data_IF_924159961099
#
_entry.id   IF_924159961099
#
_cell.length_a   1.000
_cell.length_b   1.000
_cell.length_c   1.000
_cell.angle_alpha   90.00
_cell.angle_beta   90.00
_cell.angle_gamma   90.00
#
_symmetry.space_group_name_H-M   'P 1'
#
loop_
_entity.id
_entity.type
_entity.pdbx_description
1 polymer ?
#
# COMPACT_ATOMS: atom_id res chain seq x y z
N UNK A 1 -4.08 5.31 2.00
CA UNK A 1 -4.11 4.38 1.21
C UNK A 1 -3.17 3.47 2.07
N UNK A 2 -3.82 1.59 2.35
CA UNK A 2 -2.95 0.87 3.10
C UNK A 2 -3.57 -0.26 3.20
N UNK A 3 -2.70 -1.47 2.83
CA UNK A 3 -3.09 -2.57 2.32
C UNK A 3 -3.96 -3.04 3.78
N UNK A 4 -3.04 -2.31 4.89
CA UNK A 4 -3.64 -3.01 6.27
C UNK A 4 -4.12 -1.66 7.28
N UNK A 5 -5.29 -1.59 7.56
CA UNK A 5 -5.81 -0.50 8.47
C UNK A 5 -5.20 -0.87 10.08
N UNK A 6 -3.93 0.74 10.40
CA UNK A 6 -3.45 0.66 11.49
C UNK A 6 -4.32 0.79 12.52
N UNK A 7 -5.89 0.68 12.82
CA UNK A 7 -7.24 -0.16 13.63
C UNK A 7 -6.80 -1.18 14.01
N UNK A 8 -6.80 -2.46 12.92
CA UNK A 8 -6.80 -3.59 13.51
C UNK A 8 -5.60 -4.27 14.78
N UNK A 9 -4.59 -3.48 13.78
CA UNK A 9 -3.22 -3.89 14.88
C UNK A 9 -3.38 -3.34 16.03
N UNK A 10 -3.79 -2.27 16.40
CA UNK A 10 -4.24 -1.57 17.41
C UNK A 10 -5.10 -2.32 18.25
N UNK A 11 -6.33 -2.16 17.64
CA UNK A 11 -7.69 -2.86 18.04
C UNK A 11 -7.27 -4.64 18.77
N UNK A 12 -6.29 -4.97 17.84
CA UNK A 12 -5.91 -6.43 18.28
C UNK A 12 -4.95 -6.54 19.48
N UNK A 13 -4.03 -5.47 19.21
CA UNK A 13 -3.42 -5.21 20.81
C UNK A 13 -4.16 -4.49 22.25
N UNK A 14 -5.45 -3.57 21.75
CA UNK A 14 -5.91 -3.51 22.83
C UNK A 14 -6.65 -4.94 23.68
N UNK A 15 -7.18 -5.49 22.48
CA UNK A 15 -7.92 -6.89 22.76
C UNK A 15 -7.05 -7.61 23.81
N UNK A 16 -5.73 -7.81 23.05
CA UNK A 16 -5.03 -8.80 23.56
C UNK A 16 -3.93 -8.83 24.02
N UNK A 17 -3.71 -8.34 25.87
CA UNK A 17 -2.35 -7.94 26.18
C UNK A 17 -1.55 -9.33 25.83
N UNK A 18 -1.31 -10.16 25.37
CA UNK A 18 -0.14 -11.34 25.05
C UNK A 18 0.50 -10.60 24.27
N UNK A 19 -0.25 -10.53 23.21
CA UNK A 19 0.13 -9.76 21.37
C UNK A 19 0.57 -8.43 21.71
N UNK A 20 0.19 -7.76 22.32
CA UNK A 20 0.42 -6.35 22.52
C UNK A 20 2.14 -6.50 23.73
N UNK A 21 2.16 -7.50 24.28
CA UNK A 21 3.54 -7.65 25.16
C UNK A 21 4.49 -8.45 23.76
N UNK A 22 4.06 -9.16 22.96
CA UNK A 22 4.95 -9.85 22.02
C UNK A 22 5.03 -8.66 20.95
N UNK A 23 4.55 -7.91 20.82
CA UNK A 23 4.53 -6.63 19.38
C UNK A 23 5.71 -5.91 20.34
N UNK A 24 6.11 -5.60 21.38
CA UNK A 24 6.65 -4.50 22.20
C UNK A 24 8.08 -5.50 21.82
N UNK A 25 8.16 -6.44 22.56
CA UNK A 25 9.41 -7.56 21.98
C UNK A 25 10.18 -7.54 21.26
N UNK A 26 9.25 -7.69 19.94
CA UNK A 26 9.49 -7.65 18.41
C UNK A 26 10.22 -6.41 18.15
N UNK A 27 9.61 -5.27 18.39
CA UNK A 27 9.75 -3.89 17.64
C UNK A 27 11.17 -3.28 18.34
N UNK A 28 11.62 -4.29 19.68
CA UNK A 28 13.15 -3.79 20.07
C UNK A 28 14.03 -4.49 19.39
N UNK A 29 14.05 -5.97 18.90
CA UNK A 29 15.00 -6.92 18.06
C UNK A 29 15.33 -5.83 16.99
N UNK A 30 16.60 -6.08 16.67
CA UNK A 30 17.57 -5.36 15.75
C UNK A 30 17.28 -5.27 14.67
N UNK A 31 16.48 -6.59 13.95
CA UNK A 31 16.16 -6.58 12.59
C UNK A 31 14.98 -5.73 12.56
N UNK A 32 13.95 -5.12 13.30
CA UNK A 32 12.99 -3.94 13.38
C UNK A 32 13.68 -2.68 13.24
N UNK A 33 14.68 -2.14 13.58
CA UNK A 33 15.22 -1.49 13.28
C UNK A 33 14.48 -0.04 14.00
N UNK A 34 13.98 -0.60 15.32
CA UNK A 34 13.12 0.29 16.40
C UNK A 34 11.65 0.59 15.30
N UNK A 35 11.18 0.17 14.31
CA UNK A 35 10.05 0.76 14.43
C UNK A 35 9.07 -0.27 14.22
N UNK A 36 7.72 0.05 13.93
CA UNK A 36 6.52 -0.44 14.44
C UNK A 36 6.43 -1.48 13.23
N UNK A 37 5.88 -2.49 13.77
CA UNK A 37 5.18 -3.54 12.34
C UNK A 37 4.25 -2.78 11.28
N UNK A 38 3.33 -1.82 12.04
CA UNK A 38 2.62 -1.12 11.07
C UNK A 38 3.91 0.24 9.76
N UNK A 39 4.73 0.68 10.58
CA UNK A 39 5.96 1.12 10.04
C UNK A 39 6.75 0.37 8.71
N UNK A 40 6.90 -0.71 9.18
CA UNK A 40 7.45 -1.84 8.07
C UNK A 40 6.53 -2.15 7.21
N UNK A 41 4.93 -2.65 7.52
CA UNK A 41 3.93 -3.32 6.92
C UNK A 41 3.84 -1.71 5.18
N UNK A 42 4.31 -0.35 5.70
CA UNK A 42 3.93 0.40 4.54
C UNK A 42 5.23 0.82 3.83
N UNK A 43 6.03 -0.04 4.05
CA UNK A 43 7.16 -0.15 2.85
C UNK A 43 6.95 -0.68 1.91
N UNK A 44 6.10 -1.58 1.60
CA UNK A 44 6.21 -2.53 0.40
C UNK A 44 5.10 -1.33 -0.46
N UNK A 45 4.24 -0.67 0.23
CA UNK A 45 3.79 0.11 -0.46
C UNK A 45 4.00 1.32 -1.15
N UNK A 46 5.03 1.75 -0.70
CA UNK A 46 5.71 3.18 -0.60
C UNK A 46 7.17 2.83 -1.72
N UNK A 47 7.54 1.55 -1.67
CA UNK A 47 8.44 1.12 -2.74
C UNK A 47 8.29 1.41 -4.00
N UNK A 48 7.12 1.20 -5.25
CA UNK A 48 7.14 1.36 -6.07
C UNK A 48 6.96 2.98 -6.23
N UNK A 49 6.00 3.64 -5.81
CA UNK A 49 6.03 5.09 -5.50
C UNK A 49 7.91 5.60 -5.39
N UNK A 50 8.58 5.32 -4.72
CA UNK A 50 9.65 5.69 -4.86
C UNK A 50 11.29 5.46 -5.64
N UNK A 51 10.67 3.99 -6.35
CA UNK A 51 11.54 3.80 -7.50
C UNK A 51 10.66 4.63 -8.90
N UNK A 52 9.65 5.10 -9.09
CA UNK A 52 9.04 6.20 -9.65
C UNK A 52 9.32 7.62 -10.47
N UNK A 53 10.06 7.81 -8.58
CA UNK A 53 10.76 9.30 -8.49
C UNK A 53 12.13 9.48 -8.69
N UNK A 54 12.64 8.57 -8.20
CA UNK A 54 14.41 7.88 -8.80
C UNK A 54 14.17 7.89 -10.14
N UNK A 55 13.32 7.05 -11.06
CA UNK A 55 13.39 6.41 -12.50
C UNK A 55 12.96 8.34 -13.21
N UNK A 56 12.42 8.97 -13.14
CA UNK A 56 11.82 9.86 -13.07
C UNK A 56 12.91 11.00 -13.35
N UNK A 57 13.66 11.60 -12.31
CA UNK A 57 14.84 11.78 -12.29
C UNK A 57 15.97 11.73 -13.19
N UNK A 58 16.43 10.02 -13.44
CA UNK A 58 17.55 9.85 -14.23
C UNK A 58 16.89 9.93 -15.58
N UNK A 59 15.77 9.59 -15.97
CA UNK A 59 15.08 10.08 -17.41
C UNK A 59 14.97 11.12 -17.90
N UNK A 60 15.14 12.23 -16.77
CA UNK A 60 14.96 14.01 -16.92
C UNK A 60 16.35 14.51 -17.13
N UNK A 61 17.51 13.73 -16.09
CA UNK A 61 18.92 14.02 -16.71
C UNK A 61 20.01 12.94 -17.55
N UNK A 62 18.94 12.23 -18.47
CA UNK A 62 19.97 11.21 -19.61
C UNK A 62 19.79 12.24 -20.21
N UNK A 63 20.80 12.51 -21.35
CA UNK A 63 21.03 13.09 -22.56
C UNK A 63 20.42 11.95 -23.57
N UNK A 64 19.92 12.81 -24.60
CA UNK A 64 19.34 12.07 -25.53
C UNK A 64 20.34 11.27 -26.78
N UNK A 65 21.75 11.93 -26.81
CA UNK A 65 22.96 10.95 -27.30
C UNK A 65 23.62 9.39 -26.30
N UNK A 66 22.82 9.59 -24.82
CA UNK A 66 23.27 8.22 -24.33
C UNK A 66 22.53 7.01 -24.60
N UNK A 67 23.27 5.78 -24.89
CA UNK A 67 23.09 4.68 -25.12
C UNK A 67 21.35 4.48 -24.44
N UNK A 68 21.49 4.49 -23.25
CA UNK A 68 20.06 4.46 -21.86
C UNK A 68 19.04 5.23 -22.06
N UNK A 69 19.13 6.12 -22.94
CA UNK A 69 18.05 7.56 -23.07
C UNK A 69 16.59 6.62 -23.51
N UNK A 70 16.48 5.82 -24.34
CA UNK A 70 15.34 5.47 -24.98
C UNK A 70 14.91 4.48 -23.47
N UNK A 71 15.75 3.39 -23.14
CA UNK A 71 15.15 2.25 -22.06
C UNK A 71 15.13 2.64 -21.02
N UNK A 72 15.85 3.56 -20.10
CA UNK A 72 15.11 4.69 -19.10
C UNK A 72 13.88 5.51 -19.37
N UNK A 73 13.55 6.37 -20.38
CA UNK A 73 12.35 6.68 -20.76
C UNK A 73 11.59 5.88 -20.35
N UNK A 74 11.52 4.20 -21.16
CA UNK A 74 10.47 3.69 -21.35
C UNK A 74 9.82 2.78 -19.81
N UNK A 75 11.60 2.79 -19.12
CA UNK A 75 11.05 2.11 -17.75
C UNK A 75 10.26 3.11 -17.11
N UNK A 76 10.63 4.57 -17.01
CA UNK A 76 10.03 5.52 -16.11
C UNK A 76 8.69 5.48 -16.59
N UNK A 77 8.01 5.65 -17.41
CA UNK A 77 6.91 5.44 -18.27
C UNK A 77 6.14 4.25 -17.82
N UNK A 78 6.63 3.07 -17.37
CA UNK A 78 6.14 2.05 -17.65
C UNK A 78 5.78 1.58 -16.14
N UNK A 79 6.54 2.27 -15.01
CA UNK A 79 5.86 2.43 -13.60
C UNK A 79 5.43 3.09 -13.61
N UNK A 80 5.54 4.27 -14.15
CA UNK A 80 4.14 5.44 -13.89
C UNK A 80 2.92 5.03 -13.62
N UNK A 81 2.42 3.97 -15.13
CA UNK A 81 1.54 3.69 -16.10
C UNK A 81 1.16 2.15 -14.82
N UNK A 82 2.32 1.83 -14.20
CA UNK A 82 1.61 0.84 -13.45
C UNK A 82 1.33 1.29 -11.90
N UNK A 83 1.90 2.49 -11.75
CA UNK A 83 1.29 2.92 -10.52
C UNK A 83 -0.26 3.72 -10.61
N UNK A 84 -0.46 4.21 -11.75
CA UNK A 84 -1.36 4.61 -11.84
C UNK A 84 -2.66 3.13 -11.84
N UNK A 85 -2.52 2.64 -12.39
CA UNK A 85 -3.25 1.29 -12.57
C UNK A 85 -3.32 0.81 -11.28
N UNK A 86 -2.47 0.37 -10.31
CA UNK A 86 -2.44 0.34 -8.49
C UNK A 86 -4.07 1.03 -8.43
N UNK A 87 -3.39 2.69 -7.94
CA UNK A 87 -4.34 3.95 -7.45
C UNK A 87 -5.69 3.52 -7.78
N UNK A 88 -6.15 3.35 -9.35
CA UNK A 88 -7.49 2.98 -9.70
C UNK A 88 -8.33 1.97 -9.07
N UNK A 89 -7.36 0.55 -9.20
CA UNK A 89 -7.90 -0.45 -8.45
C UNK A 89 -8.16 -0.68 -6.51
N UNK A 90 -7.04 0.25 -6.35
CA UNK A 90 -7.38 0.75 -4.94
C UNK A 90 -8.59 1.55 -4.49
N UNK A 91 -8.60 1.96 -5.53
CA UNK A 91 -10.04 2.93 -5.70
C UNK A 91 -11.51 2.39 -5.24
N UNK A 92 -11.36 1.78 -6.77
CA UNK A 92 -12.20 1.03 -6.81
C UNK A 92 -12.72 -0.26 -6.07
N UNK A 93 -11.73 -0.97 -4.86
CA UNK A 93 -11.43 -1.39 -4.02
C UNK A 93 -11.97 -0.44 -2.64
N UNK A 94 -11.92 0.44 -2.34
CA UNK A 94 -12.50 1.32 -1.38
C UNK A 94 -14.29 1.67 -1.48
N UNK A 95 -14.39 2.33 -2.86
CA UNK A 95 -15.95 2.24 -3.40
C UNK A 95 -16.16 0.73 -2.94
N UNK A 96 -16.16 -0.45 -3.42
CA UNK A 96 -17.06 -1.40 -3.18
C UNK A 96 -16.78 -1.77 -1.82
N UNK A 97 -15.90 -1.42 -0.85
CA UNK A 97 -15.79 -1.73 0.36
C UNK A 97 -16.94 -0.97 1.36
N UNK A 98 -17.11 0.11 0.79
CA UNK A 98 -17.78 1.39 1.15
C UNK A 98 -19.53 0.95 0.94
N UNK A 99 -19.47 0.37 -0.11
CA UNK A 99 -20.73 0.18 -1.03
C UNK A 99 -21.17 -1.29 -0.05
N UNK A 100 -20.46 -2.16 0.59
CA UNK A 100 -20.65 -3.57 1.37
C UNK A 100 -21.08 -2.74 2.68
N UNK A 101 -20.41 -2.10 3.64
CA UNK A 101 -20.65 -1.60 4.84
C UNK A 101 -22.06 -0.72 4.81
N UNK A 102 -22.14 0.08 3.70
CA UNK A 102 -23.52 0.77 3.67
C UNK A 102 -24.68 -0.42 3.23
N UNK A 103 -24.35 -1.62 2.54
CA UNK A 103 -25.38 -2.19 2.88
C UNK A 103 -25.65 -3.88 3.96
N UNK A 104 -24.77 -3.65 4.86
CA UNK A 104 -24.78 -4.40 6.25
C UNK A 104 -25.94 -3.31 7.42
N UNK A 105 -25.43 -1.92 7.01
CA UNK A 105 -26.20 -0.74 7.87
C UNK A 105 -27.59 -0.66 7.34
N UNK A 106 -27.77 -1.36 6.33
CA UNK A 106 -29.49 -1.15 5.62
C UNK A 106 -30.24 -2.32 6.37
N UNK A 107 -30.94 -2.85 7.74
CA UNK A 107 -31.14 -3.50 7.78
C UNK A 107 -32.09 -3.91 6.54
N UNK A 108 -32.74 -5.18 6.33
CA UNK A 108 -33.96 -5.88 5.35
C UNK A 108 -33.77 -5.72 4.15
N UNK A 109 -32.25 -4.99 3.58
CA UNK A 109 -32.34 -5.24 2.31
C UNK A 109 -32.15 -6.38 1.92
N UNK A 110 -32.90 -6.75 0.59
CA UNK A 110 -33.00 -8.46 0.01
C UNK A 110 -31.84 -9.29 -0.32
N UNK A 111 -31.87 -10.05 -0.10
CA UNK A 111 -31.27 -11.41 -0.46
C UNK A 111 -30.40 -10.99 -1.84
N UNK A 112 -30.01 -10.63 -2.78
CA UNK A 112 -30.17 -10.82 -3.97
C UNK A 112 -28.95 -11.78 -4.52
N UNK A 113 -29.67 -12.18 -5.18
CA UNK A 113 -28.35 -13.31 -5.64
C UNK A 113 -27.83 -12.91 -7.39
N UNK A 114 -26.49 -12.60 -6.77
CA UNK A 114 -25.59 -12.09 -7.62
C UNK A 114 -24.27 -12.67 -6.92
N UNK A 115 -24.13 -13.94 -7.22
CA UNK A 115 -22.81 -14.74 -7.32
C UNK A 115 -23.13 -15.28 -9.23
#
# INVERSE_FOLDING_TARGET
MQFYSPPHLHHLGEQFPRFHAFMRQVEKRKESGRQSLTALLVRPVQRLPSISLLMDGIAKFTPQSHPDYNAVKEFAKGINELLAKINDRLRKNEERLSLLSLYHEISGAPVSSFL
#
